data_IF_912037098730
#
_entry.id   IF_912037098730
#
_cell.length_a   1.000
_cell.length_b   1.000
_cell.length_c   1.000
_cell.angle_alpha   90.00
_cell.angle_beta   90.00
_cell.angle_gamma   90.00
#
_symmetry.space_group_name_H-M   'P 1'
#
loop_
_entity.id
_entity.type
_entity.pdbx_description
1 polymer ?
#
# COMPACT_ATOMS: atom_id res chain seq x y z
N UNK A 1 3.80 34.85 -63.34
CA UNK A 1 5.20 33.86 -63.70
C UNK A 1 5.30 33.33 -62.14
N UNK A 2 5.33 31.93 -61.81
CA UNK A 2 6.02 31.41 -60.88
C UNK A 2 5.87 31.69 -59.39
N UNK A 3 5.27 30.69 -58.54
CA UNK A 3 5.91 29.59 -57.44
C UNK A 3 6.38 29.94 -56.84
N UNK A 4 6.58 29.86 -55.51
CA UNK A 4 6.43 28.77 -54.57
C UNK A 4 5.69 28.36 -53.10
N UNK A 5 5.36 27.58 -53.06
CA UNK A 5 5.19 26.79 -52.43
C UNK A 5 6.20 26.39 -51.16
N UNK A 6 6.09 26.42 -49.77
CA UNK A 6 7.11 25.72 -48.62
C UNK A 6 6.78 26.67 -47.24
N UNK A 7 5.53 25.70 -46.70
CA UNK A 7 5.90 24.07 -46.29
C UNK A 7 6.63 24.29 -45.31
N UNK A 8 6.02 24.78 -44.02
CA UNK A 8 6.16 24.79 -42.70
C UNK A 8 4.98 23.84 -41.44
N UNK A 9 4.44 23.09 -42.09
CA UNK A 9 3.60 21.80 -40.90
C UNK A 9 4.79 21.73 -40.34
N UNK A 10 4.96 22.87 -39.39
CA UNK A 10 5.07 21.85 -37.76
C UNK A 10 4.20 20.75 -37.18
N UNK A 11 4.48 19.88 -37.35
CA UNK A 11 3.80 18.51 -36.72
C UNK A 11 3.94 18.79 -35.27
N UNK A 12 2.62 18.85 -34.43
CA UNK A 12 2.55 18.84 -32.86
C UNK A 12 2.34 17.37 -33.10
N UNK A 13 3.50 16.21 -33.54
CA UNK A 13 3.60 15.12 -33.10
C UNK A 13 3.46 15.52 -31.46
N UNK A 14 2.81 15.20 -31.13
CA UNK A 14 2.43 14.94 -29.53
C UNK A 14 2.87 13.38 -29.82
N UNK A 15 4.17 13.17 -29.52
CA UNK A 15 4.90 11.83 -29.03
C UNK A 15 4.23 12.28 -27.91
N UNK A 16 3.03 11.54 -27.55
CA UNK A 16 2.93 10.40 -26.22
C UNK A 16 4.28 9.39 -26.56
N UNK A 17 5.01 10.15 -25.86
CA UNK A 17 5.91 9.29 -25.00
C UNK A 17 5.48 8.08 -23.76
N UNK A 18 4.57 7.23 -24.52
CA UNK A 18 4.33 6.21 -23.66
C UNK A 18 6.35 5.81 -23.05
N UNK A 19 6.04 6.79 -21.54
CA UNK A 19 7.37 6.01 -21.00
C UNK A 19 7.97 4.06 -20.73
N UNK A 20 8.60 4.20 -21.83
CA UNK A 20 8.54 2.41 -21.76
C UNK A 20 8.87 2.06 -20.65
N UNK A 21 8.23 1.57 -19.83
CA UNK A 21 8.43 0.99 -18.13
C UNK A 21 9.62 0.26 -18.28
N UNK A 22 10.68 0.65 -17.22
CA UNK A 22 12.08 0.06 -17.26
C UNK A 22 11.99 -1.52 -17.11
N UNK A 23 12.54 -2.76 -18.20
CA UNK A 23 12.41 -3.82 -18.43
C UNK A 23 12.09 -4.71 -17.12
N UNK A 24 12.57 -3.97 -15.97
CA UNK A 24 12.55 -4.63 -14.35
C UNK A 24 11.57 -4.47 -13.76
N UNK A 25 11.06 -3.53 -13.90
CA UNK A 25 9.65 -2.63 -13.56
C UNK A 25 8.62 -3.84 -13.89
N UNK A 26 8.57 -3.71 -15.32
CA UNK A 26 7.62 -4.39 -15.76
C UNK A 26 7.83 -5.90 -15.35
N UNK A 27 9.07 -6.51 -15.34
CA UNK A 27 9.18 -7.79 -14.81
C UNK A 27 8.58 -8.02 -13.70
N UNK A 28 8.99 -7.37 -12.29
CA UNK A 28 8.33 -7.12 -11.28
C UNK A 28 7.35 -7.36 -10.95
N UNK A 29 6.21 -6.54 -11.83
CA UNK A 29 4.85 -6.59 -11.67
C UNK A 29 3.83 -7.56 -12.44
N UNK A 30 4.95 -8.34 -13.22
CA UNK A 30 4.30 -9.31 -14.09
C UNK A 30 4.29 -10.65 -12.85
N UNK A 31 5.31 -10.90 -12.45
CA UNK A 31 5.64 -11.79 -11.59
C UNK A 31 5.01 -11.76 -10.39
N UNK A 32 4.36 -10.18 -9.93
CA UNK A 32 3.35 -10.14 -8.89
C UNK A 32 2.43 -10.42 -9.57
N UNK A 33 1.78 -10.54 -10.48
CA UNK A 33 0.57 -10.72 -11.35
C UNK A 33 0.44 -11.93 -11.50
N UNK A 34 0.73 -12.85 -11.87
CA UNK A 34 1.54 -14.31 -11.93
C UNK A 34 1.07 -15.63 -10.62
N UNK A 35 1.46 -14.46 -9.49
CA UNK A 35 1.28 -15.13 -8.45
C UNK A 35 0.26 -15.60 -7.76
N UNK A 36 0.65 -16.82 -6.93
CA UNK A 36 -0.55 -17.32 -6.17
C UNK A 36 -0.90 -16.13 -4.85
N UNK A 37 0.28 -14.98 -4.49
CA UNK A 37 -0.40 -14.30 -3.66
C UNK A 37 -1.42 -13.02 -4.04
N UNK A 38 -1.25 -13.05 -5.14
CA UNK A 38 -2.49 -11.64 -5.90
C UNK A 38 -3.46 -12.90 -6.21
N UNK A 39 -3.28 -13.55 -6.71
CA UNK A 39 -4.45 -14.66 -6.54
C UNK A 39 -5.45 -14.72 -5.51
N UNK A 40 -4.65 -14.92 -4.51
CA UNK A 40 -5.34 -14.89 -2.81
C UNK A 40 -5.96 -13.64 -2.19
N UNK A 41 -4.92 -12.59 -2.59
CA UNK A 41 -5.50 -10.60 -2.26
C UNK A 41 -7.00 -10.32 -3.52
N UNK A 42 -6.88 -11.26 -4.43
CA UNK A 42 -8.00 -10.59 -5.30
C UNK A 42 -9.38 -11.10 -4.79
N UNK A 43 -9.19 -12.74 -4.38
CA UNK A 43 -10.12 -13.29 -3.99
C UNK A 43 -10.89 -12.95 -2.95
N UNK A 44 -9.76 -12.87 -1.69
CA UNK A 44 -9.85 -12.51 -0.22
C UNK A 44 -11.14 -11.09 0.12
N UNK A 45 -11.03 -9.99 -0.82
CA UNK A 45 -11.58 -8.72 -1.10
C UNK A 45 -13.33 -9.00 -1.43
N UNK A 46 -14.00 -8.46 -0.15
CA UNK A 46 -15.45 -8.63 -1.03
C UNK A 46 -16.03 -7.44 -0.71
N UNK A 47 -15.99 -6.61 -1.92
CA UNK A 47 -17.16 -5.29 -2.25
C UNK A 47 -18.30 -5.49 -2.82
N UNK A 48 -19.42 -5.18 -2.10
CA UNK A 48 -20.58 -4.87 -2.83
C UNK A 48 -20.51 -4.56 -4.36
N UNK A 49 -21.21 -5.03 -4.77
CA UNK A 49 -21.44 -4.53 -6.58
C UNK A 49 -20.12 -4.88 -7.17
N UNK A 50 -18.81 -5.52 -6.79
CA UNK A 50 -18.05 -5.25 -7.50
C UNK A 50 -17.05 -7.14 -6.98
N UNK A 51 -16.99 -7.77 -8.25
CA UNK A 51 -16.08 -8.76 -8.09
C UNK A 51 -14.29 -8.78 -8.49
N UNK A 52 -13.71 -8.24 -7.53
CA UNK A 52 -12.31 -7.90 -7.36
C UNK A 52 -11.53 -8.85 -7.96
N UNK A 53 -11.68 -10.13 -8.23
CA UNK A 53 -11.39 -11.29 -8.85
C UNK A 53 -10.98 -11.30 -10.58
N UNK A 54 -12.17 -10.58 -11.50
CA UNK A 54 -12.77 -10.35 -12.35
C UNK A 54 -12.42 -8.78 -12.99
N UNK A 55 -11.98 -8.24 -12.33
CA UNK A 55 -11.83 -6.82 -12.81
C UNK A 55 -10.62 -6.78 -13.57
N UNK A 56 -10.71 -5.53 -14.50
CA UNK A 56 -9.38 -5.52 -15.07
C UNK A 56 -8.39 -5.02 -14.72
N UNK A 57 -6.71 -4.83 -14.78
CA UNK A 57 -5.62 -3.88 -14.26
C UNK A 57 -5.97 -3.07 -15.75
N UNK A 58 -5.64 -1.78 -14.64
CA UNK A 58 -6.27 -0.86 -15.47
C UNK A 58 -4.78 0.19 -15.45
N UNK A 59 -3.93 0.13 -14.81
CA UNK A 59 -2.83 0.88 -14.26
C UNK A 59 -1.59 -0.17 -13.65
N UNK A 60 -0.66 0.16 -13.72
CA UNK A 60 0.48 -0.45 -12.54
C UNK A 60 1.97 0.45 -12.90
N UNK A 61 2.46 0.98 -11.78
CA UNK A 61 3.75 0.96 -11.48
C UNK A 61 4.42 1.08 -10.60
N UNK A 62 5.52 1.49 -10.52
CA UNK A 62 6.51 1.18 -9.34
C UNK A 62 7.46 2.55 -8.26
N UNK A 63 7.08 2.74 -7.29
CA UNK A 63 7.95 3.65 -6.90
C UNK A 63 9.21 3.02 -5.61
N UNK A 64 9.76 3.71 -5.51
CA UNK A 64 10.95 3.74 -5.08
C UNK A 64 11.46 4.31 -3.62
N UNK A 65 11.40 4.15 -2.37
CA UNK A 65 11.39 4.68 -0.84
C UNK A 65 12.88 5.14 -1.37
N UNK A 66 13.03 6.61 -1.10
CA UNK A 66 14.14 7.60 -1.78
C UNK A 66 15.42 7.02 -2.56
N UNK A 67 14.73 6.62 -3.82
CA UNK A 67 15.55 6.50 -5.46
C UNK A 67 15.75 5.04 -4.50
N UNK A 68 16.10 3.87 -3.71
CA UNK A 68 16.30 2.80 -3.43
C UNK A 68 15.68 1.85 -4.47
N UNK A 69 16.68 1.66 -5.47
CA UNK A 69 16.29 0.34 -5.93
C UNK A 69 15.70 -0.99 -6.08
N UNK A 70 16.62 -1.29 -4.60
CA UNK A 70 16.39 -2.80 -4.30
C UNK A 70 15.35 -3.20 -3.26
N UNK A 71 14.56 -1.74 -3.09
CA UNK A 71 13.30 -2.32 -2.28
C UNK A 71 12.19 -1.36 -3.36
N UNK A 72 11.89 -2.16 -4.15
CA UNK A 72 10.38 -1.25 -5.16
C UNK A 72 9.17 -1.65 -5.15
N UNK A 73 8.22 -0.64 -4.48
CA UNK A 73 7.02 -0.81 -4.08
C UNK A 73 6.25 -0.92 -5.48
N UNK A 74 5.17 -2.03 -5.86
CA UNK A 74 4.91 -2.15 -6.85
C UNK A 74 3.57 -1.53 -6.53
N UNK A 75 3.08 -0.78 -7.26
CA UNK A 75 1.06 -0.63 -7.41
C UNK A 75 0.38 -1.23 -8.76
N UNK A 76 -0.83 -1.77 -8.22
CA UNK A 76 -1.71 -2.26 -9.47
C UNK A 76 -2.78 -1.96 -9.02
N UNK A 77 -3.38 -1.05 -10.46
CA UNK A 77 -4.64 -0.85 -10.13
C UNK A 77 -5.74 -1.41 -10.88
N UNK A 78 -6.81 -1.65 -10.58
CA UNK A 78 -8.32 -2.36 -10.59
C UNK A 78 -9.14 -1.60 -11.28
N UNK A 79 -9.90 -1.90 -12.46
CA UNK A 79 -11.10 -0.90 -12.51
C UNK A 79 -12.50 -1.94 -13.09
N UNK A 80 -14.02 -1.07 -13.28
CA UNK A 80 -14.63 -1.42 -13.82
C UNK A 80 -14.64 -0.69 -14.84
N UNK A 81 -15.80 -1.28 -15.70
CA UNK A 81 -15.83 -1.05 -17.12
C UNK A 81 -15.09 -0.84 -18.57
N UNK A 82 -15.19 -0.31 -19.41
CA UNK A 82 -14.54 -0.37 -20.53
C UNK A 82 -12.99 -0.07 -20.81
N UNK A 83 -12.18 -0.70 -21.57
CA UNK A 83 -10.61 0.02 -21.49
C UNK A 83 -10.77 1.43 -22.15
N UNK A 84 -9.91 2.41 -21.54
CA UNK A 84 -10.19 3.77 -22.20
C UNK A 84 -11.24 4.93 -21.54
N UNK A 85 -11.76 3.93 -20.52
CA UNK A 85 -13.29 5.23 -20.02
C UNK A 85 -13.09 4.49 -18.61
N UNK A 86 -11.86 3.14 -18.16
CA UNK A 86 -12.63 2.42 -16.39
C UNK A 86 -12.29 3.03 -15.60
N UNK A 87 -13.33 3.32 -14.70
CA UNK A 87 -13.43 3.59 -13.38
C UNK A 87 -12.17 3.12 -12.24
N UNK A 88 -11.24 3.23 -11.34
CA UNK A 88 -10.74 3.18 -10.50
C UNK A 88 -11.50 2.47 -9.59
N UNK A 89 -11.66 1.25 -9.43
CA UNK A 89 -12.22 0.60 -8.17
C UNK A 89 -11.38 0.28 -6.82
N UNK A 90 -9.91 -0.29 -7.35
CA UNK A 90 -9.11 -0.50 -6.18
C UNK A 90 -7.69 -0.67 -6.85
N UNK A 91 -6.44 -0.38 -5.64
CA UNK A 91 -5.13 -0.20 -5.64
C UNK A 91 -4.93 -2.11 -4.74
N UNK A 92 -3.40 -1.95 -5.47
CA UNK A 92 -2.99 -3.13 -4.81
C UNK A 92 -1.53 -2.29 -4.52
N UNK A 93 -1.10 -2.04 -3.36
CA UNK A 93 0.30 -1.79 -3.06
C UNK A 93 0.81 -2.81 -2.55
N UNK A 94 2.52 -2.98 -3.08
CA UNK A 94 2.69 -4.43 -3.18
C UNK A 94 4.29 -3.73 -2.78
N UNK A 95 5.02 -5.32 -1.81
CA UNK A 95 6.54 -5.09 -1.67
C UNK A 95 7.03 -6.34 -1.85
N UNK A 96 8.06 -7.03 -2.24
CA UNK A 96 8.23 -8.41 -2.38
C UNK A 96 9.07 -8.36 -1.03
N UNK A 97 9.48 -9.69 -0.49
CA UNK A 97 9.92 -9.74 0.54
C UNK A 97 11.52 -10.46 0.22
N UNK A 98 12.22 -10.49 1.24
CA UNK A 98 13.31 -10.80 0.89
C UNK A 98 13.25 -12.56 1.53
N UNK A 99 13.71 -13.80 0.37
CA UNK A 99 13.43 -14.96 0.34
C UNK A 99 13.88 -15.79 2.18
N UNK A 100 14.40 -15.06 2.68
CA UNK A 100 14.59 -15.49 4.25
C UNK A 100 13.84 -14.97 5.01
N UNK A 101 12.86 -14.30 4.61
CA UNK A 101 11.58 -13.58 5.28
C UNK A 101 10.41 -14.09 5.50
N UNK A 102 10.13 -15.13 7.09
CA UNK A 102 9.12 -15.99 7.11
C UNK A 102 7.60 -15.64 7.55
N UNK A 103 7.45 -14.64 7.98
CA UNK A 103 6.40 -14.22 8.12
C UNK A 103 5.20 -14.02 7.55
N UNK A 104 5.48 -13.74 6.47
CA UNK A 104 3.96 -13.59 5.90
C UNK A 104 3.45 -15.02 5.30
N UNK A 105 2.04 -15.09 6.16
CA UNK A 105 1.36 -16.32 6.00
C UNK A 105 0.86 -16.93 4.89
N UNK A 106 1.00 -17.92 4.88
CA UNK A 106 0.85 -19.28 3.61
C UNK A 106 2.31 -19.49 2.67
N UNK A 107 3.24 -19.11 3.00
CA UNK A 107 4.47 -18.89 2.39
C UNK A 107 4.34 -18.06 1.31
N UNK A 108 3.91 -16.79 1.65
CA UNK A 108 3.63 -15.96 0.64
C UNK A 108 4.82 -14.89 0.82
N UNK A 109 5.26 -14.30 -0.83
CA UNK A 109 6.47 -13.60 -0.99
C UNK A 109 6.24 -12.16 -1.27
N UNK A 110 5.24 -11.67 -0.66
CA UNK A 110 4.50 -10.39 -0.93
C UNK A 110 3.69 -9.70 0.40
N UNK A 111 4.19 -8.87 0.49
CA UNK A 111 3.52 -7.50 1.57
C UNK A 111 2.67 -7.23 0.47
N UNK A 112 1.16 -6.94 1.05
CA UNK A 112 0.19 -6.67 0.10
C UNK A 112 -0.87 -5.83 1.05
N UNK A 113 -1.37 -4.59 0.47
CA UNK A 113 -1.82 -3.77 1.17
C UNK A 113 -3.41 -3.49 -0.36
N UNK A 114 -4.08 -3.28 0.10
CA UNK A 114 -5.27 -2.71 -0.77
C UNK A 114 -6.26 -1.41 -0.50
N UNK A 115 -6.39 -0.41 -1.30
CA UNK A 115 -7.05 0.33 -1.47
C UNK A 115 -8.17 0.41 -2.47
N UNK A 116 -9.69 0.21 -0.77
CA UNK A 116 -10.49 0.27 -2.21
C UNK A 116 -11.11 1.79 -2.20
N UNK A 117 -11.37 2.31 -3.11
CA UNK A 117 -11.74 3.52 -3.88
C UNK A 117 -13.65 2.89 -4.66
N UNK A 118 -14.18 1.73 -4.36
CA UNK A 118 -15.56 1.64 -4.81
C UNK A 118 -16.27 2.94 -4.43
N UNK A 119 -16.43 3.49 -3.22
CA UNK A 119 -17.17 4.49 -2.51
C UNK A 119 -16.19 6.06 -2.56
N UNK A 120 -15.49 5.91 -3.60
CA UNK A 120 -14.74 7.25 -3.58
C UNK A 120 -14.81 7.76 -4.82
N UNK A 121 -15.47 9.16 -5.22
CA UNK A 121 -15.46 9.96 -6.45
C UNK A 121 -14.35 10.80 -6.60
N UNK A 122 -13.36 10.42 -7.95
CA UNK A 122 -11.87 10.98 -8.25
C UNK A 122 -12.13 12.77 -8.77
N UNK A 123 -13.79 12.69 -9.41
CA UNK A 123 -13.66 14.13 -10.04
C UNK A 123 -13.70 14.96 -8.80
N UNK A 124 -14.84 14.47 -7.68
CA UNK A 124 -15.39 15.42 -7.01
C UNK A 124 -14.06 15.25 -5.69
N UNK A 125 -12.67 14.57 -5.68
CA UNK A 125 -12.09 14.12 -4.64
C UNK A 125 -12.75 14.11 -3.46
N UNK A 126 -14.23 13.54 -3.37
CA UNK A 126 -14.63 13.48 -2.02
C UNK A 126 -15.39 11.29 -2.00
N UNK A 127 -15.68 11.05 -0.68
CA UNK A 127 -16.28 9.73 -0.89
C UNK A 127 -15.19 9.48 0.77
N UNK A 128 -15.22 7.60 0.82
CA UNK A 128 -14.86 6.87 1.58
C UNK A 128 -13.79 5.92 0.59
N UNK A 129 -12.73 5.67 1.14
CA UNK A 129 -11.60 5.20 0.72
C UNK A 129 -11.23 4.02 1.99
N UNK A 130 -11.34 3.10 1.72
CA UNK A 130 -10.85 1.56 2.76
C UNK A 130 -9.44 1.17 2.42
N UNK A 131 -8.93 0.68 3.17
CA UNK A 131 -7.97 0.16 3.62
C UNK A 131 -7.60 -0.91 4.11
N UNK A 132 -7.14 -2.31 3.55
CA UNK A 132 -7.51 -3.93 3.78
C UNK A 132 -6.00 -4.10 3.68
N UNK A 133 -4.86 -4.92 4.79
CA UNK A 133 -4.05 -5.55 4.95
C UNK A 133 -4.21 -7.14 4.55
N UNK A 134 -4.20 -7.40 3.54
CA UNK A 134 -4.06 -8.45 2.50
C UNK A 134 -3.56 -9.98 2.81
N UNK A 135 -2.49 -10.08 3.61
CA UNK A 135 -1.92 -10.62 4.40
C UNK A 135 -2.42 -11.75 5.47
N UNK A 136 -2.95 -11.06 6.04
CA UNK A 136 -3.60 -11.39 7.10
C UNK A 136 -5.37 -11.26 7.23
N UNK A 137 -5.95 -12.46 6.35
CA UNK A 137 -7.62 -12.72 6.74
C UNK A 137 -7.86 -11.62 5.75
N UNK A 138 -7.09 -10.13 4.70
CA UNK A 138 -8.60 -9.09 4.55
C UNK A 138 -8.83 -8.71 5.38
N UNK A 139 -8.10 -8.46 6.32
CA UNK A 139 -8.68 -7.09 8.19
C UNK A 139 -8.08 -5.74 6.73
N UNK A 140 -9.68 -5.45 7.89
CA UNK A 140 -9.67 -4.01 7.62
C UNK A 140 -9.21 -3.03 8.05
N UNK A 141 -7.86 -2.64 7.82
CA UNK A 141 -7.09 -1.60 8.44
C UNK A 141 -7.35 -0.22 8.80
N UNK A 142 -8.25 0.27 7.76
CA UNK A 142 -9.06 1.20 8.39
C UNK A 142 -10.08 2.49 7.04
N UNK A 143 -10.81 3.31 7.19
CA UNK A 143 -11.38 3.89 6.25
C UNK A 143 -11.03 5.57 6.53
N UNK A 144 -10.80 6.16 5.59
CA UNK A 144 -11.01 7.42 5.26
C UNK A 144 -11.82 8.14 4.16
N UNK A 145 -12.38 9.40 5.63
CA UNK A 145 -13.50 10.42 4.51
C UNK A 145 -12.65 11.04 4.24
N UNK A 146 -12.96 11.44 2.82
CA UNK A 146 -12.60 12.71 2.21
C UNK A 146 -13.79 13.36 1.18
N UNK A 147 -13.40 14.46 1.62
CA UNK A 147 -14.44 16.17 1.23
C UNK A 147 -13.09 16.46 0.48
N UNK A 148 -13.83 16.87 -0.80
CA UNK A 148 -13.04 17.44 -1.59
C UNK A 148 -11.52 17.82 -1.39
N UNK A 149 -10.71 16.76 -1.54
CA UNK A 149 -9.32 16.47 -1.33
C UNK A 149 -8.70 16.56 0.05
N UNK A 150 -9.74 17.12 1.10
CA UNK A 150 -9.23 17.37 2.24
C UNK A 150 -9.98 15.63 3.37
N UNK A 151 -9.10 15.26 3.81
CA UNK A 151 -9.48 14.60 4.97
C UNK A 151 -10.33 15.08 6.23
N UNK A 152 -11.56 14.58 6.28
CA UNK A 152 -12.29 14.72 7.01
C UNK A 152 -12.13 13.90 8.44
N UNK A 153 -11.87 12.99 8.31
CA UNK A 153 -12.39 11.72 9.35
C UNK A 153 -11.52 10.12 8.92
N UNK A 154 -10.19 9.68 9.95
CA UNK A 154 -10.09 8.47 9.06
C UNK A 154 -9.94 7.29 10.55
N UNK A 155 -10.66 6.61 10.71
CA UNK A 155 -10.97 5.71 11.52
C UNK A 155 -10.59 4.57 11.41
N UNK A 156 -9.39 4.06 12.35
CA UNK A 156 -8.28 3.12 11.75
C UNK A 156 -9.07 1.97 13.10
N UNK A 157 -8.54 0.65 12.33
CA UNK A 157 -9.37 -0.12 13.04
C UNK A 157 -8.06 -1.18 13.84
N UNK A 158 -7.70 -1.55 15.14
CA UNK A 158 -7.25 -2.68 15.80
C UNK A 158 -7.37 -3.86 15.36
N UNK A 159 -5.46 -4.73 15.03
CA UNK A 159 -6.20 -5.74 14.32
C UNK A 159 -6.81 -6.72 15.34
N UNK A 160 -7.68 -7.66 14.42
CA UNK A 160 -8.46 -8.55 15.66
C UNK A 160 -8.15 -9.75 16.74
N UNK A 161 -8.30 -9.66 17.35
CA UNK A 161 -7.66 -10.44 18.62
C UNK A 161 -7.64 -11.87 18.35
N UNK A 162 -8.47 -12.49 17.01
CA UNK A 162 -8.74 -13.65 16.77
C UNK A 162 -7.19 -14.36 15.39
N UNK A 163 -7.08 -12.38 14.65
CA UNK A 163 -5.78 -12.59 13.73
C UNK A 163 -4.65 -12.33 14.62
N UNK A 164 -4.32 -11.98 15.72
CA UNK A 164 -3.42 -11.75 16.84
C UNK A 164 -2.96 -13.02 17.18
N UNK A 165 -4.08 -13.80 17.59
CA UNK A 165 -3.89 -15.03 18.09
C UNK A 165 -3.33 -16.62 16.94
N UNK A 166 -4.27 -16.19 15.70
CA UNK A 166 -4.25 -16.97 14.79
C UNK A 166 -2.30 -17.03 14.05
N UNK A 167 -2.15 -16.12 13.86
CA UNK A 167 -0.37 -15.37 13.87
C UNK A 167 0.67 -15.07 15.04
N UNK A 168 -0.31 -15.38 15.77
CA UNK A 168 1.06 -15.59 16.89
C UNK A 168 1.80 -14.13 17.25
N UNK A 169 1.25 -13.10 17.40
CA UNK A 169 1.21 -11.69 17.33
C UNK A 169 1.04 -11.22 19.20
N UNK A 170 0.80 -12.28 19.96
CA UNK A 170 0.88 -12.22 21.56
C UNK A 170 1.94 -12.77 21.78
N UNK A 171 2.95 -13.49 20.83
CA UNK A 171 4.15 -14.16 21.68
C UNK A 171 5.49 -13.49 21.80
N UNK A 172 5.58 -12.24 21.13
CA UNK A 172 6.94 -11.48 20.95
C UNK A 172 6.84 -10.77 22.47
N UNK A 173 7.29 -11.24 23.64
CA UNK A 173 7.53 -10.85 24.51
C UNK A 173 9.10 -11.25 24.59
N UNK A 174 10.15 -9.55 24.33
CA UNK A 174 11.49 -9.50 25.16
C UNK A 174 12.05 -8.29 24.58
N UNK A 175 12.57 -7.50 25.00
CA UNK A 175 13.92 -6.68 24.96
C UNK A 175 15.05 -7.02 23.33
N UNK A 176 15.62 -6.23 22.88
CA UNK A 176 16.41 -6.93 22.26
C UNK A 176 17.58 -7.56 23.01
N UNK A 177 18.53 -8.79 22.83
CA UNK A 177 19.59 -8.66 22.97
C UNK A 177 20.60 -7.99 22.00
N UNK A 178 21.76 -7.45 22.38
CA UNK A 178 22.79 -6.53 21.71
C UNK A 178 23.01 -7.01 20.28
N UNK A 179 22.54 -6.53 19.06
CA UNK A 179 22.59 -7.65 17.51
C UNK A 179 21.61 -7.87 16.74
N UNK A 180 20.34 -8.03 17.15
CA UNK A 180 19.45 -7.83 16.83
C UNK A 180 18.60 -6.67 16.65
N UNK A 181 17.74 -6.42 15.32
CA UNK A 181 16.79 -4.96 15.48
C UNK A 181 16.12 -5.09 16.63
N UNK A 182 15.26 -3.60 16.77
CA UNK A 182 14.39 -3.61 18.02
C UNK A 182 13.40 -4.45 17.91
N UNK A 183 12.46 -4.16 16.97
CA UNK A 183 11.45 -4.90 16.46
C UNK A 183 11.41 -6.41 16.14
N UNK A 184 13.17 -6.80 16.46
CA UNK A 184 13.23 -8.04 16.02
C UNK A 184 12.29 -8.79 17.40
N UNK A 185 11.02 -9.35 17.39
CA UNK A 185 11.11 -9.81 19.00
C UNK A 185 11.00 -11.33 18.98
N UNK A 186 11.51 -11.89 17.68
CA UNK A 186 11.46 -13.37 17.90
C UNK A 186 13.13 -13.60 18.05
N UNK A 187 13.95 -13.06 17.81
CA UNK A 187 15.17 -13.01 17.77
C UNK A 187 15.63 -13.81 16.16
N UNK A 188 14.97 -14.07 15.46
CA UNK A 188 15.36 -14.44 14.31
C UNK A 188 16.31 -13.76 13.21
N UNK A 189 16.46 -12.57 13.01
CA UNK A 189 17.37 -11.68 12.44
C UNK A 189 16.51 -11.05 10.93
N UNK A 190 15.17 -11.49 11.17
CA UNK A 190 14.08 -10.98 10.32
C UNK A 190 13.51 -9.87 11.04
N UNK A 191 12.71 -8.98 10.75
CA UNK A 191 11.61 -7.59 10.70
C UNK A 191 10.18 -8.05 10.26
N UNK A 192 9.23 -9.27 10.56
CA UNK A 192 7.92 -9.19 10.02
C UNK A 192 7.30 -7.34 10.14
N UNK A 193 6.47 -7.65 9.01
CA UNK A 193 5.67 -6.37 9.28
C UNK A 193 4.80 -6.01 10.11
N UNK A 194 4.18 -6.93 11.02
CA UNK A 194 3.04 -7.09 11.85
C UNK A 194 4.06 -6.47 13.24
N UNK A 195 5.65 -7.85 13.40
CA UNK A 195 6.31 -7.24 14.42
C UNK A 195 7.10 -5.60 14.02
N UNK A 196 7.44 -4.82 13.09
CA UNK A 196 7.24 -3.60 12.85
C UNK A 196 6.57 -2.62 13.33
N UNK A 197 5.13 -3.08 12.58
CA UNK A 197 3.93 -2.00 13.23
C UNK A 197 3.61 -2.19 14.91
N UNK A 198 3.81 -3.49 14.66
CA UNK A 198 3.56 -3.63 16.61
C UNK A 198 4.66 -2.24 17.71
N UNK A 199 5.77 -3.18 16.98
CA UNK A 199 6.84 -2.33 17.96
C UNK A 199 6.67 -0.75 17.79
N UNK A 200 6.61 -0.44 16.58
CA UNK A 200 6.47 1.24 16.04
C UNK A 200 5.25 2.03 16.90
N UNK A 201 3.75 1.14 16.88
CA UNK A 201 2.66 1.13 17.36
C UNK A 201 2.63 1.50 19.20
N UNK A 202 3.53 0.17 19.81
CA UNK A 202 3.70 0.15 21.17
C UNK A 202 4.78 1.49 21.74
N UNK A 203 5.86 1.23 20.81
CA UNK A 203 6.75 2.92 21.35
C UNK A 203 6.12 4.31 21.06
N UNK A 204 5.65 3.90 19.90
CA UNK A 204 4.70 5.66 20.17
C UNK A 204 3.62 5.64 21.21
N UNK A 205 2.59 4.29 21.68
CA UNK A 205 2.36 4.88 22.72
C UNK A 205 2.86 5.11 23.71
N UNK A 206 3.85 4.49 24.12
CA UNK A 206 4.49 4.91 25.37
C UNK A 206 5.51 6.07 25.66
N UNK A 207 5.36 6.51 24.61
CA UNK A 207 6.61 8.07 24.32
C UNK A 207 5.09 8.39 24.04
N UNK A 208 5.02 10.00 25.26
CA UNK A 208 3.89 10.92 25.25
C UNK A 208 4.01 11.97 24.45
N UNK A 209 5.46 11.85 23.54
CA UNK A 209 5.49 12.99 22.84
C UNK A 209 4.74 12.49 21.24
N UNK A 210 5.68 11.26 20.68
CA UNK A 210 4.86 10.59 19.90
C UNK A 210 3.17 10.34 20.19
N UNK A 211 2.68 10.11 21.24
CA UNK A 211 1.31 9.24 21.41
C UNK A 211 0.97 11.41 21.15
N UNK A 212 1.21 11.94 21.83
CA UNK A 212 0.31 13.42 21.50
C UNK A 212 0.46 13.68 20.37
N UNK A 213 1.20 13.61 19.38
CA UNK A 213 1.99 14.01 17.77
C UNK A 213 0.68 13.14 17.06
N UNK A 214 0.83 11.90 17.43
CA UNK A 214 -0.29 10.90 17.12
C UNK A 214 -1.75 11.01 17.70
N UNK A 215 -1.84 11.71 18.38
CA UNK A 215 -3.35 12.05 19.37
C UNK A 215 -3.84 13.36 19.03
N UNK A 216 -3.19 13.83 18.71
CA UNK A 216 -3.42 15.65 17.88
C UNK A 216 -5.00 15.22 17.36
N UNK A 217 -6.11 15.43 18.08
CA UNK A 217 -7.41 15.78 17.32
C UNK A 217 -7.90 16.87 17.56
N UNK A 218 -7.61 17.44 16.22
CA UNK A 218 -8.59 18.94 16.09
C UNK A 218 -9.46 19.95 17.06
N UNK A 219 -8.26 20.15 17.64
CA UNK A 219 -8.37 21.57 18.24
C UNK A 219 -8.79 22.93 17.32
N UNK A 220 -8.10 22.71 16.01
CA UNK A 220 -7.64 24.17 14.95
C UNK A 220 -7.56 23.76 13.62
N UNK A 221 -8.53 22.65 13.37
CA UNK A 221 -9.15 22.20 11.92
C UNK A 221 -7.52 22.34 10.95
N UNK A 222 -6.35 21.84 11.44
CA UNK A 222 -5.35 21.30 10.98
C UNK A 222 -5.50 20.22 10.42
N UNK A 223 -5.04 19.22 9.22
CA UNK A 223 -4.66 18.07 9.18
C UNK A 223 -3.80 17.13 9.55
N UNK A 224 -5.27 16.25 10.40
CA UNK A 224 -4.43 15.06 10.57
C UNK A 224 -2.97 14.24 10.80
N UNK A 225 -2.73 14.15 12.05
CA UNK A 225 -1.26 13.19 12.78
C UNK A 225 -1.81 11.71 13.14
N UNK A 226 -2.79 11.64 13.96
CA UNK A 226 -3.10 10.27 14.12
C UNK A 226 -3.09 9.35 13.46
N UNK A 227 -3.77 9.21 11.77
CA UNK A 227 -3.87 8.19 10.98
C UNK A 227 -2.36 8.28 10.02
N UNK A 228 -2.01 9.21 9.78
CA UNK A 228 -1.27 9.47 9.14
C UNK A 228 0.33 8.94 10.13
N UNK A 229 0.31 9.26 10.83
CA UNK A 229 1.75 8.52 12.11
C UNK A 229 1.46 6.72 11.66
N UNK A 230 0.35 5.82 12.03
CA UNK A 230 0.45 5.05 11.94
C UNK A 230 0.37 4.41 10.54
N UNK A 231 -0.25 5.00 9.63
CA UNK A 231 0.12 4.63 8.03
C UNK A 231 1.66 5.10 7.87
N UNK A 232 2.20 5.78 7.84
CA UNK A 232 3.68 6.23 8.07
C UNK A 232 4.31 5.09 8.46
N UNK A 233 4.11 4.70 9.96
CA UNK A 233 4.49 3.46 10.36
C UNK A 233 4.32 2.53 9.33
N UNK A 234 3.06 1.99 9.54
CA UNK A 234 2.93 1.11 8.11
C UNK A 234 3.95 0.73 6.59
N UNK A 235 4.04 2.24 6.13
CA UNK A 235 4.78 1.99 5.30
C UNK A 235 6.02 1.82 5.43
N UNK A 236 6.78 2.58 6.84
CA UNK A 236 8.14 2.15 7.18
C UNK A 236 8.30 0.89 7.50
N UNK A 237 7.51 0.23 8.22
CA UNK A 237 7.15 -1.43 8.39
C UNK A 237 7.11 -2.27 7.28
N UNK A 238 6.70 -1.77 6.23
CA UNK A 238 7.24 -2.73 4.74
C UNK A 238 8.70 -2.12 4.16
N UNK A 239 8.96 -1.17 4.21
CA UNK A 239 10.48 -0.93 4.15
C UNK A 239 11.31 -1.43 5.06
N UNK A 240 11.08 -1.84 6.67
CA UNK A 240 12.30 -2.56 7.32
C UNK A 240 11.76 -3.97 7.34
N UNK A 241 10.79 -4.75 6.79
CA UNK A 241 10.36 -6.24 6.43
C UNK A 241 11.24 -6.72 5.67
N UNK A 242 11.77 -5.58 4.39
CA UNK A 242 12.61 -6.10 3.14
C UNK A 242 13.87 -5.94 3.42
N UNK A 243 14.16 -5.48 3.77
CA UNK A 243 15.50 -4.38 4.62
C UNK A 243 16.18 -5.90 5.58
N UNK A 244 15.51 -5.99 6.35
CA UNK A 244 15.88 -7.22 7.32
C UNK A 244 14.96 -7.87 7.16
#
# INVERSE_FOLDING_TARGET
>A
MKKIVLGLTFFLAVCSSYAQKDPFEQGAIEEFIQSVDFARARNCIKIPGYDIASLAIISSYVKYANDDKTAPVLYVQVGAGRPGSSRLIGEFQVAKVSPNYRAVPNNGRYLILFRDYSAYDATTSTGVIKYYDLNYDCYLAGVLNVQRGIVLEWNTNSMPEEIMIKYNFNNFNNAPDKGTHYCDGNKDGDISFGECYRCMVRTCEADPVCRDMCDLINKNGLPVMKAQCRFSMGAACIYLSIKY
#
